data_IF_454728465092
#
_entry.id   IF_454728465092
#
_cell.length_a   1.000
_cell.length_b   1.000
_cell.length_c   1.000
_cell.angle_alpha   90.00
_cell.angle_beta   90.00
_cell.angle_gamma   90.00
#
_symmetry.space_group_name_H-M   'P 1'
#
loop_
_entity.id
_entity.type
_entity.pdbx_description
1 polymer ?
#
# COMPACT_ATOMS: atom_id res chain seq x y z
N UNK A 1 14.55 -29.58 5.61
CA UNK A 1 14.38 -28.38 6.16
C UNK A 1 14.01 -26.82 5.10
N UNK A 2 12.93 -26.46 5.32
CA UNK A 2 12.37 -26.01 4.52
C UNK A 2 12.50 -23.91 5.55
N UNK A 3 13.30 -23.21 4.88
CA UNK A 3 13.32 -21.67 5.18
C UNK A 3 12.39 -20.80 4.80
N UNK A 4 11.20 -20.40 5.90
CA UNK A 4 10.05 -19.64 5.32
C UNK A 4 10.82 -17.84 5.12
N UNK A 5 10.53 -17.56 3.98
CA UNK A 5 10.85 -16.15 3.86
C UNK A 5 10.03 -15.25 4.56
N UNK A 6 10.66 -14.22 5.48
CA UNK A 6 10.08 -13.58 6.32
C UNK A 6 8.79 -12.75 5.34
N UNK A 7 7.98 -12.85 6.59
CA UNK A 7 6.49 -12.24 6.18
C UNK A 7 6.54 -10.53 5.32
N UNK A 8 7.25 -10.25 5.78
CA UNK A 8 7.80 -8.48 5.03
C UNK A 8 7.91 -8.59 3.83
N UNK A 9 8.99 -9.22 2.81
CA UNK A 9 9.19 -9.63 1.81
C UNK A 9 8.26 -10.12 0.90
N UNK A 10 7.33 -10.70 1.00
CA UNK A 10 6.18 -11.01 0.80
C UNK A 10 5.02 -10.37 0.45
N UNK A 11 4.81 -9.28 1.13
CA UNK A 11 4.28 -8.37 1.75
C UNK A 11 4.12 -7.15 0.23
N UNK A 12 6.08 -6.76 0.67
CA UNK A 12 6.45 -5.88 -0.34
C UNK A 12 6.46 -6.31 -1.99
N UNK A 13 6.49 -7.31 -2.02
CA UNK A 13 6.08 -8.17 -3.79
C UNK A 13 4.76 -7.65 -3.81
N UNK A 14 3.53 -8.18 -3.19
CA UNK A 14 2.45 -8.24 -3.33
C UNK A 14 2.17 -6.80 -3.30
N UNK A 15 2.70 -5.16 -3.12
CA UNK A 15 2.09 -4.36 -2.92
C UNK A 15 2.51 -3.96 -4.46
N UNK A 16 3.88 -4.33 -4.79
CA UNK A 16 4.46 -3.95 -6.31
C UNK A 16 3.77 -4.59 -7.24
N UNK A 17 3.33 -5.83 -7.56
CA UNK A 17 2.50 -6.81 -8.31
C UNK A 17 0.78 -5.90 -8.47
N UNK A 18 0.45 -5.35 -7.32
CA UNK A 18 -1.07 -4.52 -7.29
C UNK A 18 -0.62 -3.16 -8.15
N UNK A 19 0.41 -3.11 -7.73
CA UNK A 19 0.68 -1.21 -8.22
C UNK A 19 0.87 -1.31 -9.83
N UNK A 20 1.17 -2.71 -9.89
CA UNK A 20 0.89 -2.83 -11.58
C UNK A 20 0.27 -3.50 -12.44
N UNK A 21 -0.69 -3.99 -11.73
CA UNK A 21 -1.85 -4.94 -12.25
C UNK A 21 -2.98 -3.96 -12.16
N UNK A 22 -3.32 -3.23 -11.34
CA UNK A 22 -4.53 -2.48 -11.27
C UNK A 22 -4.52 -1.15 -12.36
N UNK A 23 -3.33 -0.34 -12.62
CA UNK A 23 -3.57 0.20 -13.90
C UNK A 23 -3.59 -0.35 -15.20
N UNK A 24 -3.02 -1.86 -15.32
CA UNK A 24 -3.40 -2.57 -16.41
C UNK A 24 -4.74 -3.24 -16.69
N UNK A 25 -5.78 -3.63 -15.62
CA UNK A 25 -6.95 -3.76 -15.81
C UNK A 25 -7.52 -2.69 -16.03
N UNK A 26 -7.50 -1.14 -15.59
CA UNK A 26 -8.30 -0.39 -15.63
C UNK A 26 -8.39 0.18 -16.88
N UNK A 27 -6.90 0.66 -17.62
CA UNK A 27 -6.66 0.06 -18.93
C UNK A 27 -7.69 -0.62 -20.33
N UNK A 28 -7.34 -2.01 -20.02
CA UNK A 28 -8.14 -3.15 -20.43
C UNK A 28 -9.60 -2.51 -20.31
N UNK A 29 -10.27 -2.38 -19.55
CA UNK A 29 -11.66 -1.73 -19.23
C UNK A 29 -12.20 -0.48 -19.79
N UNK A 30 -10.95 0.14 -20.14
CA UNK A 30 -11.09 1.54 -20.50
C UNK A 30 -11.77 2.63 -19.64
N UNK A 31 -11.21 2.64 -18.66
CA UNK A 31 -11.48 3.14 -17.45
C UNK A 31 -9.99 4.26 -17.01
N UNK A 32 -10.28 5.45 -17.70
CA UNK A 32 -9.12 6.62 -17.38
C UNK A 32 -9.14 6.68 -16.33
N UNK A 33 -7.16 6.64 -15.62
CA UNK A 33 -6.84 7.01 -14.67
C UNK A 33 -6.84 8.30 -14.74
N UNK A 34 -7.40 9.09 -13.98
CA UNK A 34 -6.99 10.68 -13.57
C UNK A 34 -6.15 10.79 -12.41
N UNK A 35 -5.52 10.48 -12.00
CA UNK A 35 -4.56 10.74 -11.05
C UNK A 35 -3.73 9.27 -10.17
N UNK A 36 -2.46 9.29 -10.02
CA UNK A 36 -1.81 7.99 -9.54
C UNK A 36 -0.88 7.93 -7.93
N UNK A 37 -1.15 7.56 -7.02
CA UNK A 37 -0.35 7.81 -5.93
C UNK A 37 0.08 5.72 -5.16
N UNK A 38 0.78 5.22 -6.19
CA UNK A 38 0.97 4.12 -6.19
C UNK A 38 2.36 3.87 -5.09
N UNK A 39 2.75 2.74 -4.70
CA UNK A 39 3.61 2.15 -3.74
C UNK A 39 4.18 3.30 -2.79
N UNK A 40 5.10 2.56 -2.24
CA UNK A 40 5.83 3.30 -0.65
C UNK A 40 5.60 3.10 0.64
N UNK A 41 6.39 2.79 1.13
CA UNK A 41 6.47 2.50 3.02
C UNK A 41 5.59 2.56 3.94
N UNK A 42 5.17 2.00 4.31
CA UNK A 42 3.61 1.79 5.92
C UNK A 42 2.81 1.21 5.33
N UNK A 43 1.76 1.99 5.91
CA UNK A 43 0.52 2.04 5.99
C UNK A 43 -0.23 3.23 5.50
N UNK A 44 -1.39 3.32 4.49
CA UNK A 44 -1.97 4.15 4.41
C UNK A 44 -3.75 4.11 4.71
N UNK A 45 -4.46 4.95 5.04
CA UNK A 45 -5.54 5.34 5.11
C UNK A 45 -5.88 6.36 3.62
N UNK A 46 -7.30 5.46 3.14
CA UNK A 46 -7.31 6.37 1.32
C UNK A 46 -9.07 6.15 1.80
N UNK A 47 -9.57 7.58 1.73
CA UNK A 47 -11.02 7.92 1.23
C UNK A 47 -11.55 8.45 -0.02
N UNK A 48 -12.61 7.87 -0.40
CA UNK A 48 -12.78 8.62 -1.43
C UNK A 48 -14.30 9.50 -1.15
N UNK A 49 -14.24 10.47 -1.62
CA UNK A 49 -15.53 10.83 -1.90
C UNK A 49 -16.10 11.05 -3.56
N UNK A 50 -17.28 9.89 -3.48
CA UNK A 50 -17.81 9.53 -4.77
C UNK A 50 -18.67 10.50 -5.17
N UNK A 51 -19.07 11.30 -4.71
CA UNK A 51 -20.00 12.48 -4.66
C UNK A 51 -19.65 13.30 -5.88
N UNK A 52 -18.28 13.98 -5.59
CA UNK A 52 -17.15 14.50 -6.43
C UNK A 52 -16.03 14.15 -7.27
N UNK A 53 -15.20 12.78 -6.46
CA UNK A 53 -13.82 12.52 -6.98
C UNK A 53 -13.05 12.79 -6.24
N UNK A 54 -13.11 13.28 -5.07
CA UNK A 54 -12.57 13.74 -4.15
C UNK A 54 -11.19 12.86 -3.71
N UNK A 55 -10.13 12.40 -3.04
CA UNK A 55 -9.45 11.58 -2.45
C UNK A 55 -8.59 12.15 -1.60
N UNK A 56 -8.87 11.31 -0.57
CA UNK A 56 -7.56 12.02 0.58
C UNK A 56 -6.92 11.04 0.89
N UNK A 57 -5.60 10.82 1.41
CA UNK A 57 -4.55 10.08 1.82
C UNK A 57 -3.93 10.46 2.77
N UNK A 58 -4.23 9.59 4.16
CA UNK A 58 -3.18 9.95 5.14
C UNK A 58 -2.27 8.48 5.48
N UNK A 59 -1.75 8.99 5.70
CA UNK A 59 0.03 7.77 6.72
C UNK A 59 -0.32 7.56 7.98
N UNK A 60 -0.44 6.84 7.73
CA UNK A 60 -0.68 5.69 9.23
C UNK A 60 0.39 5.50 9.58
N UNK A 61 1.10 5.99 10.85
CA UNK A 61 2.12 5.01 11.53
C UNK A 61 1.44 3.90 12.66
N UNK A 62 1.79 2.52 12.31
CA UNK A 62 1.49 1.61 12.96
C UNK A 62 1.78 1.79 14.66
N UNK A 63 0.67 1.54 15.05
CA UNK A 63 0.81 1.65 16.33
C UNK A 63 1.27 0.54 17.30
N UNK A 64 2.73 0.98 17.65
CA UNK A 64 3.47 0.09 18.21
C UNK A 64 4.49 0.81 17.82
N UNK A 65 4.98 2.24 17.10
CA UNK A 65 6.20 2.03 16.79
C UNK A 65 6.73 4.09 18.48
N UNK A 66 5.87 3.94 19.01
CA UNK A 66 6.52 4.88 20.08
C UNK A 66 7.87 4.70 20.54
N UNK A 67 8.71 6.20 20.46
CA UNK A 67 10.78 6.38 20.33
C UNK A 67 10.40 5.74 22.09
N UNK A 68 10.86 4.08 22.67
CA UNK A 68 10.82 4.08 23.50
C UNK A 68 10.06 2.12 23.87
N UNK A 69 9.59 1.93 22.55
CA UNK A 69 9.03 0.56 23.01
C UNK A 69 9.84 -0.12 21.86
N UNK A 70 10.18 -1.30 22.44
CA UNK A 70 11.82 -2.01 22.20
C UNK A 70 10.73 -3.59 21.47
N UNK A 71 9.92 -2.73 20.13
CA UNK A 71 9.74 -4.08 19.18
C UNK A 71 10.33 -4.58 18.45
N UNK A 72 11.61 -5.69 18.33
CA UNK A 72 12.32 -5.97 17.06
C UNK A 72 13.63 -5.14 17.51
N UNK A 73 14.50 -5.79 17.15
CA UNK A 73 16.03 -6.03 17.16
C UNK A 73 16.61 -6.02 15.77
N UNK A 74 18.06 -5.21 16.39
CA UNK A 74 18.81 -4.59 14.91
C UNK A 74 19.03 -5.91 13.85
#
# INVERSE_FOLDING_TARGET
MSTAAPKRWSALRRGERNGEAAPALLRDYGIPVVSESLFGIGHRQISFNVSNGDVWSHQVTPLGTEPGNKGYPA
#
